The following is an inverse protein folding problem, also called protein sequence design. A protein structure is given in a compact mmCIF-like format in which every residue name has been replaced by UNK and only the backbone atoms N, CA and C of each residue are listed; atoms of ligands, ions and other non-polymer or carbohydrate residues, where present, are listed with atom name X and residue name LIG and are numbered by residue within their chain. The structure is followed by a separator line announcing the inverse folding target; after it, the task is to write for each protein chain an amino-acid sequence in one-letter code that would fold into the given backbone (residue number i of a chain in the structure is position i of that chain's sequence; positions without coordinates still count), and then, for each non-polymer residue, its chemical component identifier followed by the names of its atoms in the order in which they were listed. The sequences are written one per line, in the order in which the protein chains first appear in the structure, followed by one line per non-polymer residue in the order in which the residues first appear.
data_IF_722545976715
#
_entry.id   IF_722545976715
#
_cell.length_a   1.000
_cell.length_b   1.000
_cell.length_c   1.000
_cell.angle_alpha   90.00
_cell.angle_beta   90.00
_cell.angle_gamma   90.00
#
_symmetry.space_group_name_H-M   'P 1'
#
loop_
_entity.id
_entity.type
_entity.pdbx_description
1 polymer ?
#
# COMPACT_ATOMS: atom_id res chain seq x y z
N UNK A 1 11.84 -9.73 11.01
CA UNK A 1 11.37 -7.71 10.53
C UNK A 1 11.45 -7.87 9.13
N UNK A 2 10.40 -7.80 7.86
CA UNK A 2 10.64 -8.34 6.68
C UNK A 2 11.08 -7.22 5.80
N UNK A 3 12.06 -6.94 5.45
CA UNK A 3 12.55 -5.82 4.71
C UNK A 3 12.16 -5.61 3.30
N UNK A 4 11.16 -6.22 2.53
CA UNK A 4 11.08 -6.46 1.49
C UNK A 4 10.18 -5.34 0.95
N UNK A 5 9.22 -4.88 1.74
CA UNK A 5 8.41 -3.13 1.38
C UNK A 5 9.21 -2.38 1.15
N UNK A 6 10.47 -1.98 1.77
CA UNK A 6 11.19 -0.47 2.07
C UNK A 6 11.46 0.83 0.79
N UNK A 7 10.76 -0.95 -0.44
CA UNK A 7 11.63 0.42 -2.29
C UNK A 7 10.49 -0.45 -2.90
N UNK A 8 9.31 -0.05 -2.71
CA UNK A 8 8.56 -0.17 -3.91
C UNK A 8 8.71 0.82 -4.80
N UNK A 9 9.69 1.40 -5.39
CA UNK A 9 10.01 2.49 -6.50
C UNK A 9 8.64 2.89 -7.15
N UNK A 10 7.90 3.76 -6.91
CA UNK A 10 7.02 4.43 -7.62
C UNK A 10 7.38 4.17 -9.29
N UNK A 11 7.32 3.25 -10.17
CA UNK A 11 8.12 3.49 -11.47
C UNK A 11 7.14 4.51 -12.18
N UNK A 12 6.16 5.37 -11.66
CA UNK A 12 4.64 6.20 -12.38
C UNK A 12 5.03 7.21 -11.84
N UNK A 13 5.39 7.99 -13.07
CA UNK A 13 5.41 9.85 -12.57
C UNK A 13 4.07 10.09 -13.09
N UNK A 14 4.33 11.59 -12.26
CA UNK A 14 3.00 12.69 -12.64
C UNK A 14 3.30 12.83 -14.60
N UNK A 15 3.85 13.09 -15.20
CA UNK A 15 4.48 13.25 -16.49
C UNK A 15 3.69 11.80 -17.20
N UNK A 16 3.88 10.52 -16.77
CA UNK A 16 3.49 9.15 -17.36
C UNK A 16 2.42 8.86 -16.98
N UNK A 17 1.81 9.04 -16.07
CA UNK A 17 0.48 9.06 -15.28
C UNK A 17 -0.67 9.98 -16.80
N UNK A 18 0.04 11.03 -16.77
CA UNK A 18 -0.85 12.21 -17.41
C UNK A 18 -0.60 11.54 -18.81
N UNK A 19 0.31 11.18 -19.54
CA UNK A 19 0.01 10.42 -21.09
C UNK A 19 -0.54 8.93 -21.07
N UNK A 20 -0.70 8.06 -19.74
CA UNK A 20 -1.27 7.33 -20.04
C UNK A 20 -2.58 7.57 -19.94
N UNK A 21 -3.31 8.49 -19.20
CA UNK A 21 -4.60 8.46 -19.14
C UNK A 21 -5.34 9.76 -20.34
N UNK A 22 -4.14 10.27 -20.58
CA UNK A 22 -4.54 11.04 -22.03
C UNK A 22 -4.81 10.06 -23.49
N UNK A 23 -3.94 8.65 -23.58
CA UNK A 23 -4.61 7.75 -24.30
C UNK A 23 -5.67 6.89 -24.26
N UNK A 24 -6.37 7.14 -23.04
CA UNK A 24 -7.95 6.85 -22.48
C UNK A 24 -8.75 7.88 -22.86
N UNK A 25 -8.20 9.24 -23.46
CA UNK A 25 -9.03 10.18 -23.71
C UNK A 25 -9.33 11.33 -22.18
N UNK A 26 -8.52 10.86 -21.49
CA UNK A 26 -8.46 11.61 -19.88
C UNK A 26 -7.60 12.54 -19.98
N UNK A 27 -7.99 14.01 -20.61
CA UNK A 27 -7.06 14.94 -20.50
C UNK A 27 -6.69 15.55 -19.16
N UNK A 28 -5.60 15.49 -18.74
CA UNK A 28 -5.38 16.00 -16.84
C UNK A 28 -4.20 16.84 -17.31
N UNK A 29 -4.46 17.74 -16.30
CA UNK A 29 -3.15 18.97 -15.89
C UNK A 29 -1.90 17.72 -15.47
N UNK A 30 -0.38 18.56 -15.17
CA UNK A 30 0.23 17.80 -14.56
C UNK A 30 0.27 18.00 -13.02
N UNK A 31 -0.81 19.14 -12.64
CA UNK A 31 -0.69 19.21 -11.27
C UNK A 31 -1.88 18.24 -10.66
N UNK A 32 -2.90 18.08 -11.66
CA UNK A 32 -4.12 17.44 -11.68
C UNK A 32 -3.43 15.52 -11.11
N UNK A 33 -2.28 15.19 -12.22
CA UNK A 33 -1.66 13.96 -11.89
C UNK A 33 -0.80 13.71 -10.43
N UNK A 34 0.11 14.64 -10.25
CA UNK A 34 0.72 14.86 -8.86
C UNK A 34 -0.26 14.62 -8.06
N UNK A 35 -1.53 15.60 -7.53
CA UNK A 35 -2.14 15.24 -6.91
C UNK A 35 -2.72 13.70 -6.41
N UNK A 36 -3.57 13.07 -7.80
CA UNK A 36 -4.06 11.71 -8.01
C UNK A 36 -2.82 10.89 -7.80
N UNK A 37 -1.55 10.54 -7.62
CA UNK A 37 -0.83 9.78 -7.51
C UNK A 37 -0.16 10.12 -5.55
N UNK A 38 -0.28 11.23 -5.17
CA UNK A 38 -0.09 11.79 -3.81
C UNK A 38 -1.37 10.41 -3.39
N UNK A 39 -2.66 11.11 -3.46
CA UNK A 39 -3.75 10.35 -3.39
C UNK A 39 -3.70 8.80 -3.31
N UNK A 40 -3.36 8.10 -4.47
CA UNK A 40 -3.20 6.81 -4.78
C UNK A 40 -1.91 6.13 -4.03
N UNK A 41 -0.85 7.00 -3.80
CA UNK A 41 0.12 6.06 -2.80
C UNK A 41 -0.20 6.26 -1.26
N UNK A 42 -1.30 7.55 -0.62
CA UNK A 42 -1.86 7.29 1.18
C UNK A 42 -2.83 6.58 0.95
N UNK A 43 -3.76 6.14 -0.15
CA UNK A 43 -4.56 4.79 -0.15
C UNK A 43 -3.63 3.62 0.26
N UNK A 44 -2.94 3.57 -1.10
CA UNK A 44 -1.98 2.09 -0.94
C UNK A 44 -1.10 2.02 0.50
N UNK A 45 -0.33 2.61 0.55
CA UNK A 45 0.09 2.75 2.10
C UNK A 45 -0.59 2.16 3.30
N UNK A 46 -2.12 3.14 3.56
CA UNK A 46 -2.97 2.48 4.25
C UNK A 46 -3.42 1.05 4.13
N UNK A 47 -4.06 0.45 2.70
CA UNK A 47 -4.21 -0.55 2.68
C UNK A 47 -3.47 -1.55 2.82
N UNK A 48 -1.69 -1.56 2.36
CA UNK A 48 -1.13 -2.13 3.23
C UNK A 48 -0.87 -2.44 4.55
N UNK A 49 -0.74 -1.50 5.33
CA UNK A 49 -0.67 -0.82 6.77
C UNK A 49 -1.83 -1.95 7.33
N UNK A 50 -3.22 -1.74 6.79
CA UNK A 50 -4.16 -2.25 7.41
C UNK A 50 -4.13 -3.78 7.39
N UNK A 51 -3.60 -4.83 5.68
CA UNK A 51 -3.36 -5.66 6.33
C UNK A 51 -2.29 -6.26 6.83
N UNK A 52 -1.09 -5.44 6.76
CA UNK A 52 -0.40 -5.78 8.00
C UNK A 52 -1.01 -6.25 9.27
N UNK A 53 -1.50 -5.67 9.73
CA UNK A 53 -2.33 -5.55 11.21
C UNK A 53 -2.94 -7.04 10.94
N UNK A 54 -3.62 -7.08 10.53
CA UNK A 54 -4.65 -8.41 10.39
C UNK A 54 -3.67 -9.86 10.40
N UNK A 55 -2.99 -9.58 9.11
CA UNK A 55 -2.02 -10.81 9.28
C UNK A 55 -1.09 -11.05 10.88
N UNK A 56 -0.82 -9.46 11.78
CA UNK A 56 0.52 -9.39 13.09
C UNK A 56 -0.68 -9.99 13.97
N UNK A 57 -2.24 -10.09 14.02
CA UNK A 57 -3.41 -10.27 14.95
C UNK A 57 -3.48 -11.76 14.89
N UNK A 58 -3.64 -12.26 13.41
CA UNK A 58 -4.03 -13.59 13.51
C UNK A 58 -2.84 -14.71 13.60
N UNK A 59 -1.46 -14.16 13.79
CA UNK A 59 -0.43 -14.59 14.66
C UNK A 59 -0.67 -14.72 15.87
N UNK A 60 -1.81 -14.22 16.53
CA UNK A 60 -1.85 -14.83 18.17
C UNK A 60 -2.97 -15.22 18.09
N UNK A 61 -2.62 -16.83 17.77
CA UNK A 61 -3.23 -17.53 18.24
C UNK A 61 -2.75 -17.98 20.34
N UNK A 62 -3.36 -17.74 21.24
CA UNK A 62 -2.88 -18.85 21.90
C UNK A 62 -2.48 -20.65 22.02
N UNK A 63 -0.91 -20.62 22.03
CA UNK A 63 -0.95 -22.38 22.16
C UNK A 63 -2.12 -23.02 23.29
N UNK A 64 -3.16 -23.43 22.92
CA UNK A 64 -3.75 -24.76 23.89
C UNK A 64 -2.67 -25.26 24.18
N UNK A 65 -2.56 -25.42 25.66
CA UNK A 65 -1.54 -26.70 25.80
C UNK A 65 -0.98 -26.30 26.85
N UNK A 66 -0.56 -25.00 27.61
CA UNK A 66 0.13 -25.12 29.03
C UNK A 66 -0.31 -25.92 30.14
N UNK A 67 -0.12 -27.15 30.53
CA UNK A 67 -0.83 -27.53 31.73
C UNK A 67 -0.40 -27.00 32.56
N UNK A 68 -0.55 -25.98 33.32
CA UNK A 68 -0.87 -25.89 34.99
C UNK A 68 -1.08 -27.05 35.87
N UNK A 69 0.58 -27.36 36.40
CA UNK A 69 0.99 -28.12 37.39
C UNK A 69 0.51 -27.85 38.99
N UNK A 70 -0.02 -28.31 39.51
CA UNK A 70 -0.84 -27.92 40.26
C UNK A 70 0.85 -27.27 41.53
#
# INVERSE_FOLDING_TARGET
MLPQFRNEQYNLTPVKAQRILAQYGTNITLEDAEIMLELLRKLSKLSVNETLKHVSASQVKPREGEIVNP
#
